data_IF_879631747762
#
_entry.id   IF_879631747762
#
_cell.length_a   1.000
_cell.length_b   1.000
_cell.length_c   1.000
_cell.angle_alpha   90.00
_cell.angle_beta   90.00
_cell.angle_gamma   90.00
#
_symmetry.space_group_name_H-M   'P 1'
#
loop_
_entity.id
_entity.type
_entity.pdbx_description
1 polymer ?
#
# COMPACT_ATOMS: atom_id res chain seq x y z
N UNK A 1 5.36 2.98 4.37
CA UNK A 1 6.17 2.95 2.64
C UNK A 1 5.86 1.15 1.97
N UNK A 2 6.31 0.31 2.47
CA UNK A 2 6.20 -1.02 1.92
C UNK A 2 4.53 -1.03 1.77
N UNK A 3 3.70 -1.30 3.10
CA UNK A 3 2.24 -1.52 2.69
C UNK A 3 1.76 -0.25 1.52
N UNK A 4 1.80 0.58 1.48
CA UNK A 4 1.74 1.43 0.29
C UNK A 4 1.83 1.13 -1.09
N UNK A 5 3.33 0.64 -1.47
CA UNK A 5 3.49 0.01 -2.64
C UNK A 5 2.99 -0.75 -2.74
N UNK A 6 2.87 -2.46 -1.93
CA UNK A 6 1.94 -3.27 -2.10
C UNK A 6 0.15 -2.44 -2.53
N UNK A 7 -0.24 -2.10 -1.56
CA UNK A 7 -1.73 -1.78 -1.86
C UNK A 7 -1.49 -1.12 -3.24
N UNK A 8 -1.17 -0.11 -3.97
CA UNK A 8 -0.94 0.63 -5.00
C UNK A 8 -0.60 -0.48 -6.19
N UNK A 9 0.02 -1.54 -6.03
CA UNK A 9 0.26 -2.76 -6.58
C UNK A 9 -1.16 -3.55 -7.31
N UNK A 10 -1.62 -3.87 -6.00
CA UNK A 10 -3.02 -4.71 -6.08
C UNK A 10 -3.85 -3.76 -6.44
N UNK A 11 -3.86 -2.46 -6.42
CA UNK A 11 -5.01 -1.70 -6.85
C UNK A 11 -4.88 -1.67 -8.37
N UNK A 12 -3.27 -1.30 -8.83
CA UNK A 12 -3.37 -1.27 -10.73
C UNK A 12 -3.58 -3.02 -11.20
N UNK A 13 -3.66 -3.77 -10.27
CA UNK A 13 -4.00 -5.00 -10.84
C UNK A 13 -5.46 -5.15 -10.97
N UNK A 14 -6.23 -4.60 -10.14
CA UNK A 14 -7.53 -4.13 -10.56
C UNK A 14 -8.20 -5.05 -9.69
N UNK A 15 -7.18 -5.57 -8.25
CA UNK A 15 -7.82 -6.06 -6.50
C UNK A 15 -9.07 -5.29 -6.09
N UNK A 16 -10.14 -5.39 -5.70
CA UNK A 16 -11.18 -5.02 -5.04
C UNK A 16 -10.39 -3.95 -3.90
N UNK A 17 -10.95 -2.77 -3.27
CA UNK A 17 -10.07 -2.00 -2.35
C UNK A 17 -10.62 -2.47 -1.15
N UNK A 18 -11.82 -3.78 -0.59
CA UNK A 18 -12.02 -4.25 0.26
C UNK A 18 -10.48 -5.20 0.60
N UNK A 19 -10.52 -5.77 -0.68
CA UNK A 19 -9.40 -6.68 0.01
C UNK A 19 -7.72 -6.48 -0.08
N UNK A 20 -7.94 -5.15 -0.68
CA UNK A 20 -6.19 -4.65 -0.39
C UNK A 20 -6.52 -3.90 0.42
N UNK A 21 -7.57 -3.76 1.13
CA UNK A 21 -7.33 -2.79 2.46
C UNK A 21 -7.16 -3.87 3.41
N UNK A 22 -8.10 -5.55 3.67
CA UNK A 22 -7.53 -6.35 4.42
C UNK A 22 -6.28 -6.89 4.25
N UNK A 23 -5.34 -6.93 3.12
CA UNK A 23 -4.51 -7.38 3.01
C UNK A 23 -2.95 -6.08 3.75
N UNK A 24 -3.38 -5.41 3.79
CA UNK A 24 -2.80 -3.99 4.68
C UNK A 24 -2.96 -4.24 5.68
N UNK A 25 -3.64 -4.58 6.14
CA UNK A 25 -3.95 -4.50 7.78
C UNK A 25 -3.95 -5.98 7.99
N UNK A 26 -3.38 -6.63 7.66
CA UNK A 26 -2.87 -8.21 7.69
C UNK A 26 -1.46 -8.28 8.14
N UNK A 27 -0.66 -6.91 7.84
CA UNK A 27 0.47 -6.62 8.23
C UNK A 27 1.15 -6.76 9.76
N UNK A 28 -0.34 -6.55 10.65
CA UNK A 28 -0.16 -5.77 12.21
C UNK A 28 -0.16 -7.41 12.81
N UNK A 29 -0.66 -8.36 11.82
CA UNK A 29 -1.08 -9.99 12.76
C UNK A 29 0.30 -10.88 11.95
N UNK A 30 0.44 -10.78 10.73
CA UNK A 30 1.82 -11.71 10.36
C UNK A 30 3.37 -10.73 10.50
N UNK A 31 3.40 -9.62 10.67
CA UNK A 31 4.94 -9.28 10.51
C UNK A 31 5.23 -9.10 12.43
N UNK A 32 5.94 -9.38 12.74
CA UNK A 32 6.67 -9.53 14.07
C UNK A 32 7.93 -8.86 14.14
N UNK A 33 8.00 -8.41 13.12
CA UNK A 33 9.61 -7.54 13.28
C UNK A 33 9.69 -5.96 13.96
N UNK A 34 7.90 -5.63 14.51
CA UNK A 34 8.28 -4.52 14.78
C UNK A 34 8.44 -4.49 16.31
N UNK A 35 8.97 -5.90 17.31
CA UNK A 35 8.40 -6.37 18.55
C UNK A 35 9.93 -5.83 19.06
N UNK A 36 9.90 -4.92 19.78
CA UNK A 36 10.97 -4.82 20.85
C UNK A 36 11.62 -3.53 19.88
N UNK A 37 10.97 -3.05 18.81
CA UNK A 37 11.41 -1.68 17.88
C UNK A 37 11.11 -0.64 18.70
N UNK A 38 12.06 0.48 18.96
CA UNK A 38 11.45 1.85 19.49
C UNK A 38 11.10 1.70 21.21
N UNK A 39 11.96 1.03 22.20
CA UNK A 39 11.61 0.86 23.20
C UNK A 39 11.59 1.73 24.45
N UNK A 40 12.46 2.83 23.65
CA UNK A 40 12.00 4.17 24.54
C UNK A 40 10.57 4.85 24.46
N UNK A 41 9.86 4.61 23.49
CA UNK A 41 8.62 5.29 23.37
C UNK A 41 7.84 4.50 24.22
N UNK A 42 6.49 5.48 24.46
CA UNK A 42 5.01 4.99 25.29
C UNK A 42 4.72 3.78 24.11
N UNK A 43 3.44 2.78 24.56
CA UNK A 43 2.84 1.91 23.60
C UNK A 43 1.92 2.61 22.81
N UNK A 44 1.54 3.66 22.97
CA UNK A 44 0.72 4.44 22.06
C UNK A 44 1.26 4.49 20.95
N UNK A 45 2.48 5.14 21.10
CA UNK A 45 3.17 6.32 20.02
C UNK A 45 3.98 5.08 19.34
N UNK A 46 4.48 4.05 20.22
CA UNK A 46 4.87 3.32 19.32
C UNK A 46 4.17 2.23 18.45
N UNK A 47 2.47 2.26 19.04
CA UNK A 47 1.73 1.54 17.91
C UNK A 47 1.31 2.39 16.92
N UNK A 48 1.19 3.26 16.73
CA UNK A 48 1.42 4.57 15.77
C UNK A 48 1.84 4.57 14.52
N UNK A 49 3.23 4.08 15.17
CA UNK A 49 4.35 4.06 14.13
C UNK A 49 4.70 2.62 13.36
N UNK A 50 4.62 1.98 14.19
CA UNK A 50 4.56 0.20 13.41
C UNK A 50 3.29 -0.20 13.29
N UNK A 51 2.43 0.25 13.13
CA UNK A 51 0.69 -0.64 13.18
C UNK A 51 0.40 0.14 11.52
N UNK A 52 0.13 -0.75 10.65
CA UNK A 52 -1.02 -0.26 9.87
C UNK A 52 -2.19 -0.50 10.24
N UNK A 53 -2.54 1.43 9.66
CA UNK A 53 -4.19 1.76 10.18
C UNK A 53 -4.96 2.26 8.53
N UNK A 54 -5.99 1.87 8.83
CA UNK A 54 -7.13 2.08 7.57
C UNK A 54 -7.03 3.69 7.74
N UNK A 55 -6.55 4.85 8.57
CA UNK A 55 -6.78 5.88 8.06
C UNK A 55 -5.22 7.04 7.35
N UNK A 56 -4.26 5.57 7.59
CA UNK A 56 -3.14 5.89 6.42
C UNK A 56 -3.06 5.38 5.40
N UNK A 57 -3.84 4.16 5.14
CA UNK A 57 -3.86 3.80 3.40
C UNK A 57 -4.89 4.78 3.09
N UNK A 58 -5.80 5.17 3.41
CA UNK A 58 -6.96 5.89 2.77
C UNK A 58 -6.25 7.12 2.87
N UNK A 59 -5.88 8.19 3.53
CA UNK A 59 -4.95 9.71 3.42
C UNK A 59 -4.01 9.19 2.24
N UNK A 60 -3.16 8.17 2.53
CA UNK A 60 -2.40 8.09 1.10
C UNK A 60 -3.11 8.18 -0.44
N UNK A 61 -4.64 7.63 -0.52
CA UNK A 61 -4.50 7.33 -1.77
C UNK A 61 -5.97 8.56 -1.97
N UNK A 62 -6.09 9.13 -1.06
CA UNK A 62 -6.54 10.62 -1.16
C UNK A 62 -5.89 11.27 -1.78
N UNK A 63 -4.52 11.54 -1.42
CA UNK A 63 -3.52 12.16 -2.03
C UNK A 63 -3.67 11.73 -3.47
N UNK A 64 -3.16 10.43 -3.34
CA UNK A 64 -2.89 9.98 -5.11
C UNK A 64 -4.15 10.34 -5.91
N UNK A 65 -5.43 10.28 -5.20
CA UNK A 65 -6.50 11.00 -6.18
C UNK A 65 -6.75 12.46 -6.15
N UNK A 66 -6.38 13.34 -5.23
CA UNK A 66 -6.78 14.88 -5.55
C UNK A 66 -5.25 15.21 -5.83
N UNK A 67 -3.70 14.75 -5.90
CA UNK A 67 -2.94 15.24 -6.78
C UNK A 67 -2.94 14.75 -8.19
N UNK A 68 -3.53 13.68 -8.71
CA UNK A 68 -2.50 12.78 -10.01
C UNK A 68 -3.80 12.66 -10.40
N UNK A 69 -5.05 12.39 -9.82
CA UNK A 69 -6.71 12.05 -10.60
C UNK A 69 -6.94 10.13 -10.71
N UNK A 70 -5.97 9.68 -9.25
CA UNK A 70 -6.47 8.42 -9.28
C UNK A 70 -4.95 7.27 -9.33
N UNK A 71 -4.87 6.12 -8.86
CA UNK A 71 -3.74 5.00 -9.10
C UNK A 71 -3.16 4.99 -10.37
N UNK A 72 -3.74 4.93 -11.73
CA UNK A 72 -3.38 4.60 -12.66
C UNK A 72 -2.41 6.19 -13.27
N UNK A 73 -3.00 7.08 -13.02
CA UNK A 73 -2.50 8.38 -13.19
C UNK A 73 -1.06 8.39 -12.58
N UNK A 74 -1.17 7.87 -11.35
CA UNK A 74 0.49 8.47 -10.49
C UNK A 74 1.00 7.51 -10.69
N UNK A 75 1.22 6.01 -11.58
CA UNK A 75 1.63 5.10 -11.32
C UNK A 75 2.56 5.44 -13.09
N UNK A 76 1.71 6.19 -14.03
CA UNK A 76 2.29 6.60 -15.27
C UNK A 76 3.14 7.73 -14.85
N UNK A 77 2.81 8.87 -14.16
CA UNK A 77 3.32 10.12 -14.13
C UNK A 77 4.77 10.16 -13.00
N UNK A 78 4.20 9.40 -11.48
CA UNK A 78 5.53 9.71 -11.42
C UNK A 78 6.67 8.32 -10.65
N UNK A 79 5.92 7.45 -11.09
CA UNK A 79 6.73 6.02 -11.42
C UNK A 79 7.20 5.55 -13.13
N UNK A 80 6.71 6.42 -13.56
CA UNK A 80 6.91 5.76 -15.13
C UNK A 80 6.39 4.34 -15.65
N UNK A 81 5.84 3.72 -14.91
CA UNK A 81 4.89 2.59 -15.07
C UNK A 81 3.12 2.53 -16.24
N UNK A 82 3.88 3.11 -17.29
CA UNK A 82 2.83 3.26 -18.74
C UNK A 82 2.02 2.10 -18.83
N UNK A 83 1.29 2.01 -19.55
CA UNK A 83 0.22 0.81 -19.97
C UNK A 83 0.51 -0.58 -19.85
N UNK A 84 1.65 -0.70 -20.89
CA UNK A 84 2.43 -1.58 -21.23
C UNK A 84 3.34 -2.46 -20.45
N UNK A 85 3.83 -1.56 -19.54
CA UNK A 85 4.48 -1.74 -18.26
C UNK A 85 3.26 -2.47 -17.32
N UNK A 86 2.30 -2.10 -16.55
CA UNK A 86 1.06 -2.46 -16.26
C UNK A 86 0.32 -3.60 -16.67
N UNK A 87 0.40 -3.92 -18.12
CA UNK A 87 0.18 -5.14 -18.35
C UNK A 87 1.10 -6.66 -18.55
N UNK A 88 2.29 -5.75 -18.19
CA UNK A 88 3.12 -6.99 -18.53
C UNK A 88 2.87 -7.43 -16.71
N UNK A 89 2.77 -6.58 -15.80
CA UNK A 89 3.00 -6.30 -14.26
C UNK A 89 2.18 -7.68 -13.81
N UNK A 90 0.95 -7.58 -14.89
CA UNK A 90 -0.45 -8.38 -14.77
C UNK A 90 -0.09 -9.70 -15.30
N UNK A 91 0.08 -9.88 -16.17
CA UNK A 91 0.57 -11.01 -16.90
C UNK A 91 1.63 -11.96 -15.94
N UNK A 92 2.49 -11.75 -15.41
CA UNK A 92 3.28 -12.25 -14.71
C UNK A 92 2.78 -12.55 -13.30
N UNK A 93 1.87 -11.85 -12.81
CA UNK A 93 1.51 -12.03 -11.28
C UNK A 93 0.20 -12.97 -11.15
N UNK A 94 -0.65 -13.21 -12.68
CA UNK A 94 -2.48 -13.41 -12.81
C UNK A 94 -1.83 -14.70 -13.29
N UNK A 95 -1.14 -14.49 -14.40
CA UNK A 95 -1.28 -15.72 -15.14
C UNK A 95 -0.05 -16.70 -15.91
N UNK A 96 0.94 -16.70 -14.96
CA UNK A 96 1.78 -17.39 -14.44
C UNK A 96 1.65 -18.53 -13.51
#
# INVERSE_FOLDING_TARGET
RTGFASALLLTLLGVPWDAVMDDYLRTNELWTGHIGRYPELDIDTRAAIVEARTPYLEAAFEVVRADFGGPEPFAERALGLDAAARERIRADLLEG
#
